data_IF_420051654793
#
_entry.id   IF_420051654793
#
_cell.length_a   1.000
_cell.length_b   1.000
_cell.length_c   1.000
_cell.angle_alpha   90.00
_cell.angle_beta   90.00
_cell.angle_gamma   90.00
#
_symmetry.space_group_name_H-M   'P 1'
#
loop_
_entity.id
_entity.type
_entity.pdbx_description
1 polymer ?
#
# COMPACT_ATOMS: atom_id res chain seq x y z
N UNK A 1 6.53 -32.34 12.53
CA UNK A 1 5.70 -32.26 11.02
C UNK A 1 5.95 -30.80 10.34
N UNK A 2 7.29 -30.45 10.72
CA UNK A 2 7.46 -28.87 9.76
C UNK A 2 8.79 -29.04 8.60
N UNK A 3 9.27 -29.69 8.56
CA UNK A 3 10.41 -29.69 8.16
C UNK A 3 10.45 -29.52 6.45
N UNK A 4 9.46 -29.87 5.69
CA UNK A 4 9.05 -30.00 4.61
C UNK A 4 8.67 -28.26 4.17
N UNK A 5 7.99 -27.84 4.68
CA UNK A 5 7.46 -26.37 4.74
C UNK A 5 9.17 -25.45 4.47
N UNK A 6 10.45 -26.00 5.20
CA UNK A 6 10.95 -25.29 4.76
C UNK A 6 11.76 -25.21 3.68
N UNK A 7 12.04 -26.69 3.27
CA UNK A 7 12.39 -26.54 2.15
C UNK A 7 11.74 -26.02 0.54
N UNK A 8 10.72 -26.24 1.13
CA UNK A 8 9.72 -25.82 -0.28
C UNK A 8 10.32 -24.02 -0.28
N UNK A 9 9.89 -23.47 0.58
CA UNK A 9 10.62 -22.27 0.55
C UNK A 9 11.60 -21.81 0.22
N UNK A 10 12.73 -22.53 0.93
CA UNK A 10 14.53 -22.27 0.05
C UNK A 10 14.33 -22.73 -1.36
N UNK A 11 13.30 -23.73 -1.90
CA UNK A 11 13.71 -24.24 -3.05
C UNK A 11 12.94 -22.85 -4.46
N UNK A 12 12.15 -22.20 -3.72
CA UNK A 12 10.63 -21.08 -4.12
C UNK A 12 12.09 -19.98 -4.81
N UNK A 13 12.76 -19.70 -3.12
CA UNK A 13 13.59 -18.17 -3.17
C UNK A 13 14.93 -18.97 -3.95
N UNK A 14 15.44 -20.05 -3.82
CA UNK A 14 16.22 -20.20 -5.23
C UNK A 14 16.03 -19.86 -6.50
N UNK A 15 15.03 -20.18 -6.97
CA UNK A 15 14.00 -20.30 -8.11
C UNK A 15 14.05 -18.57 -8.74
N UNK A 16 13.80 -18.15 -7.68
CA UNK A 16 13.50 -17.08 -7.63
C UNK A 16 15.01 -16.12 -8.00
N UNK A 17 16.08 -16.23 -7.43
CA UNK A 17 17.31 -15.72 -7.37
C UNK A 17 17.65 -16.14 -8.75
N UNK A 18 17.58 -16.82 -9.01
CA UNK A 18 17.92 -17.85 -10.94
C UNK A 18 17.38 -16.68 -11.65
N UNK A 19 16.21 -16.72 -11.82
CA UNK A 19 15.85 -15.59 -12.79
C UNK A 19 16.03 -14.34 -12.73
N UNK A 20 16.19 -13.46 -11.17
CA UNK A 20 16.96 -12.55 -11.12
C UNK A 20 18.10 -12.32 -12.27
N UNK A 21 19.21 -12.75 -12.16
CA UNK A 21 20.57 -13.24 -11.94
C UNK A 21 19.93 -13.71 -13.83
N UNK A 22 19.29 -13.99 -14.44
CA UNK A 22 19.26 -14.59 -15.77
C UNK A 22 18.72 -12.80 -16.28
N UNK A 23 17.91 -12.55 -15.65
CA UNK A 23 17.46 -11.18 -16.48
C UNK A 23 18.25 -10.09 -16.11
N UNK A 24 18.87 -10.51 -15.90
CA UNK A 24 20.33 -9.28 -15.25
C UNK A 24 21.71 -9.77 -14.77
N UNK A 25 22.52 -10.66 -16.26
CA UNK A 25 23.61 -11.13 -16.15
C UNK A 25 24.50 -10.53 -15.70
N UNK A 26 24.75 -9.10 -15.48
CA UNK A 26 25.96 -8.36 -15.39
C UNK A 26 25.46 -7.99 -13.84
N UNK A 27 24.52 -8.21 -13.24
CA UNK A 27 24.20 -7.50 -11.82
C UNK A 27 25.18 -8.31 -11.15
N UNK A 28 26.50 -8.19 -10.60
CA UNK A 28 27.24 -8.05 -9.52
C UNK A 28 26.89 -7.91 -7.82
N UNK A 29 25.38 -8.01 -7.55
CA UNK A 29 24.72 -7.59 -6.67
C UNK A 29 25.39 -8.85 -5.06
N UNK A 30 25.67 -8.35 -4.18
CA UNK A 30 25.71 -8.69 -3.15
C UNK A 30 24.38 -9.61 -2.02
N UNK A 31 24.53 -10.22 -1.14
CA UNK A 31 23.58 -11.08 -0.53
C UNK A 31 22.33 -9.50 -0.12
N UNK A 32 22.84 -8.36 0.60
CA UNK A 32 22.04 -7.74 1.34
C UNK A 32 21.27 -7.11 -0.39
N UNK A 33 21.97 -6.50 -1.36
CA UNK A 33 21.25 -6.53 -2.10
C UNK A 33 20.26 -6.99 -3.26
N UNK A 34 20.42 -8.49 -3.60
CA UNK A 34 19.47 -9.00 -3.44
C UNK A 34 18.13 -9.38 -2.38
N UNK A 35 18.63 -9.17 -1.27
CA UNK A 35 17.28 -8.99 -0.34
C UNK A 35 16.34 -8.01 -0.34
N UNK A 36 17.39 -7.09 -0.12
CA UNK A 36 16.14 -5.26 -0.46
C UNK A 36 15.74 -5.01 -1.08
N UNK A 37 16.79 -5.22 -2.82
CA UNK A 37 16.06 -4.43 -4.06
C UNK A 37 15.05 -5.42 -4.86
N UNK A 38 15.82 -6.65 -5.19
CA UNK A 38 14.98 -7.63 -6.37
C UNK A 38 13.62 -8.36 -5.41
N UNK A 39 14.19 -9.05 -3.99
CA UNK A 39 12.97 -9.88 -3.43
C UNK A 39 12.21 -8.89 -3.20
N UNK A 40 12.59 -7.73 -2.32
CA UNK A 40 11.22 -6.81 -1.98
C UNK A 40 10.38 -6.27 -2.64
N UNK A 41 10.75 -5.49 -3.95
CA UNK A 41 10.12 -5.25 -5.03
C UNK A 41 9.32 -6.11 -6.15
N UNK A 42 9.81 -7.22 -6.10
CA UNK A 42 8.97 -8.29 -6.78
C UNK A 42 7.86 -8.83 -5.80
N UNK A 43 8.15 -8.80 -4.69
CA UNK A 43 7.00 -9.19 -3.59
C UNK A 43 5.60 -7.60 -3.54
N UNK A 44 6.64 -6.22 -3.50
CA UNK A 44 5.71 -5.25 -3.72
C UNK A 44 5.01 -5.10 -4.76
N UNK A 45 5.74 -5.90 -6.31
CA UNK A 45 4.67 -5.85 -7.47
C UNK A 45 3.44 -7.10 -7.10
N UNK A 46 3.90 -8.13 -6.92
CA UNK A 46 3.03 -9.06 -6.85
C UNK A 46 1.92 -8.82 -5.21
N UNK A 47 1.79 -7.91 -4.69
CA UNK A 47 0.99 -7.99 -3.84
C UNK A 47 0.42 -6.65 -4.70
N UNK A 48 1.06 -5.99 -5.06
CA UNK A 48 0.38 -4.49 -5.19
C UNK A 48 -1.08 -4.41 -5.93
N UNK A 49 -1.91 -5.73 -6.98
CA UNK A 49 -2.81 -5.59 -7.04
C UNK A 49 -3.77 -6.22 -5.89
N UNK A 50 -3.61 -7.26 -5.07
CA UNK A 50 -4.08 -7.46 -4.02
C UNK A 50 -4.69 -6.61 -2.95
N UNK A 51 -3.39 -5.53 -2.82
CA UNK A 51 -3.26 -4.34 -1.85
C UNK A 51 -4.59 -3.20 -3.05
N UNK A 52 -4.28 -3.17 -3.85
CA UNK A 52 -5.37 -2.16 -4.64
C UNK A 52 -7.00 -2.74 -4.32
N UNK A 53 -7.44 -3.84 -4.53
CA UNK A 53 -8.62 -4.46 -4.48
C UNK A 53 -9.05 -4.06 -3.20
N UNK A 54 -8.02 -4.26 -1.81
CA UNK A 54 -8.47 -4.32 -0.50
C UNK A 54 -8.91 -2.77 -0.47
N UNK A 55 -8.38 -2.15 -1.08
CA UNK A 55 -8.51 -0.42 -0.78
C UNK A 55 -9.37 0.15 -1.66
N UNK A 56 -9.80 -0.60 -2.85
CA UNK A 56 -11.15 -0.64 -3.42
C UNK A 56 -12.58 -0.95 -2.58
N UNK A 57 -12.41 -2.02 -1.94
CA UNK A 57 -12.88 -2.77 -0.70
C UNK A 57 -13.46 -1.60 0.22
N UNK A 58 -12.67 -1.37 1.04
CA UNK A 58 -12.63 -0.30 1.87
C UNK A 58 -13.25 0.94 1.60
N UNK A 59 -13.02 1.23 0.83
CA UNK A 59 -13.66 2.75 -0.03
C UNK A 59 -15.23 2.22 -0.15
N UNK A 60 -15.28 1.24 -1.18
CA UNK A 60 -16.85 1.33 -1.28
C UNK A 60 -17.60 1.00 -0.16
N UNK A 61 -17.10 0.30 1.00
CA UNK A 61 -17.46 0.29 2.25
C UNK A 61 -17.83 1.62 3.41
N UNK A 62 -16.96 2.52 2.51
CA UNK A 62 -16.93 3.56 3.49
C UNK A 62 -16.21 4.22 4.54
N UNK A 63 -15.11 2.64 5.03
CA UNK A 63 -14.41 2.54 5.91
C UNK A 63 -13.09 3.88 6.04
N UNK A 64 -12.94 3.84 4.47
CA UNK A 64 -11.57 4.89 4.39
C UNK A 64 -12.35 6.05 2.89
N UNK A 65 -11.27 6.79 2.92
CA UNK A 65 -11.73 7.86 2.09
C UNK A 65 -10.45 7.77 1.07
N UNK A 66 -10.58 7.81 -0.43
CA UNK A 66 -9.86 8.07 -1.47
C UNK A 66 -9.62 9.44 -1.77
N UNK A 67 -8.78 10.00 -1.89
CA UNK A 67 -8.35 11.72 -2.42
C UNK A 67 -7.35 11.74 -3.40
N UNK A 68 -7.72 11.40 -5.02
CA UNK A 68 -7.54 11.79 -6.08
C UNK A 68 -6.43 12.98 -5.83
N UNK A 69 -4.95 13.52 -6.08
CA UNK A 69 -4.41 14.37 -6.22
C UNK A 69 -4.28 14.46 -8.12
N UNK A 70 -4.13 15.67 -8.45
CA UNK A 70 -4.34 15.97 -9.89
C UNK A 70 -2.48 15.64 -10.12
N UNK A 71 -1.79 15.45 -9.25
CA UNK A 71 -0.34 15.42 -10.15
C UNK A 71 0.46 13.96 -9.30
N UNK A 72 -0.66 13.15 -8.41
CA UNK A 72 0.34 12.07 -8.10
C UNK A 72 -0.71 10.67 -7.26
N UNK A 73 -0.45 9.90 -6.73
CA UNK A 73 -1.12 8.58 -6.87
C UNK A 73 -2.33 8.80 -5.75
N UNK A 74 -3.05 8.23 -5.69
CA UNK A 74 -4.36 8.41 -4.88
C UNK A 74 -4.00 8.43 -3.25
N UNK A 75 -4.09 9.07 -2.52
CA UNK A 75 -4.00 9.35 -0.86
C UNK A 75 -5.39 8.76 0.03
N UNK A 76 -5.24 7.69 1.14
CA UNK A 76 -6.18 6.84 1.32
C UNK A 76 -5.98 7.22 3.06
N UNK A 77 -6.90 7.41 3.60
CA UNK A 77 -7.33 8.19 4.76
C UNK A 77 -8.67 7.48 5.52
N UNK A 78 -8.08 7.07 7.00
CA UNK A 78 -9.67 6.43 7.40
C UNK A 78 -10.75 7.62 7.72
N UNK A 79 -11.90 7.27 7.49
CA UNK A 79 -13.10 8.23 7.46
C UNK A 79 -13.15 8.46 9.18
N UNK A 80 -12.92 9.49 9.81
CA UNK A 80 -13.57 10.11 11.12
C UNK A 80 -14.69 10.06 11.17
N UNK A 81 -14.87 9.49 11.82
CA UNK A 81 -16.94 10.02 12.48
C UNK A 81 -16.75 11.09 13.20
N UNK A 82 -17.21 12.30 12.62
CA UNK A 82 -17.14 13.59 13.02
C UNK A 82 -18.66 13.46 14.55
N UNK A 83 -18.30 13.31 15.37
CA UNK A 83 -18.82 12.89 16.66
C UNK A 83 -17.91 14.73 17.43
N UNK A 84 -18.57 15.62 16.77
CA UNK A 84 -18.03 17.15 17.37
C UNK A 84 -18.64 18.28 16.80
N UNK A 85 -19.94 18.21 17.02
CA UNK A 85 -21.00 19.40 16.96
C UNK A 85 -20.78 20.62 16.63
N UNK A 86 -20.69 21.15 15.50
CA UNK A 86 -20.85 22.69 14.85
C UNK A 86 -22.17 22.82 14.21
N UNK A 87 -23.02 22.68 15.45
CA UNK A 87 -24.36 23.64 14.83
C UNK A 87 -24.62 25.12 15.16
N UNK A 88 -23.93 25.83 13.99
CA UNK A 88 -24.35 27.09 14.31
C UNK A 88 -24.07 27.88 12.83
N UNK A 89 -25.22 27.34 12.51
CA UNK A 89 -25.65 28.20 11.38
C UNK A 89 -26.90 29.54 12.63
N UNK A 90 -25.88 30.13 12.98
CA UNK A 90 -26.54 31.09 14.29
C UNK A 90 -25.39 32.23 14.58
N UNK A 91 -24.69 32.80 13.18
CA UNK A 91 -23.33 34.19 13.26
C UNK A 91 -23.39 34.92 12.55
N UNK A 92 -24.61 35.06 11.46
CA UNK A 92 -24.81 36.16 10.39
C UNK A 92 -26.06 37.15 10.29
N UNK A 93 -26.76 36.79 11.73
CA UNK A 93 -27.77 37.98 12.32
C UNK A 93 -27.61 38.37 12.95
N UNK A 94 -26.16 39.19 13.65
CA UNK A 94 -26.59 40.26 14.57
C UNK A 94 -25.35 40.73 14.26
N UNK A 95 -24.45 41.75 13.44
CA UNK A 95 -24.12 42.95 12.86
C UNK A 95 -24.50 43.22 11.34
N UNK A 96 -25.05 42.91 10.84
CA UNK A 96 -26.01 43.77 10.04
C UNK A 96 -27.59 44.77 10.84
N UNK A 97 -26.77 46.05 11.32
CA UNK A 97 -28.43 46.74 11.69
C UNK A 97 -27.47 47.00 12.97
N UNK A 98 -27.83 48.68 13.00
CA UNK A 98 -27.05 49.75 14.34
C UNK A 98 -26.05 50.36 14.35
#
# INVERSE_FOLDING_TARGET
MTDDSSAVEKSKIAREILNYLADHPDAEDTLDGIVQWWLLERKIYQHTAAVQEALEGLVAEGVILEQRQVEASAVYRVRRKENGAISRQDRWLRKSEG
#
